data_IF_084482666562
#
_entry.id   IF_084482666562
#
_cell.length_a   1.000
_cell.length_b   1.000
_cell.length_c   1.000
_cell.angle_alpha   90.00
_cell.angle_beta   90.00
_cell.angle_gamma   90.00
#
_symmetry.space_group_name_H-M   'P 1'
#
loop_
_entity.id
_entity.type
_entity.pdbx_description
1 polymer ?
#
# COMPACT_ATOMS: atom_id res chain seq x y z
N UNK A 1 -16.14 -3.71 -7.24
CA UNK A 1 -15.84 -4.01 -8.61
C UNK A 1 -16.14 -2.39 -9.39
N UNK A 2 -15.77 -1.50 -9.37
CA UNK A 2 -16.14 -0.45 -9.96
C UNK A 2 -15.59 -0.21 -11.53
N UNK A 3 -15.16 -0.74 -12.20
CA UNK A 3 -14.89 -0.78 -13.55
C UNK A 3 -15.60 -1.40 -14.29
N UNK A 4 -16.96 -0.72 -15.22
CA UNK A 4 -17.52 -2.01 -16.34
C UNK A 4 -16.86 -2.41 -16.93
N UNK A 5 -17.05 -3.80 -17.25
CA UNK A 5 -16.39 -4.64 -17.91
C UNK A 5 -14.88 -5.52 -17.32
N UNK A 6 -15.03 -5.15 -15.83
CA UNK A 6 -13.89 -6.32 -15.20
C UNK A 6 -14.57 -6.95 -14.56
N UNK A 7 -14.28 -8.28 -14.75
CA UNK A 7 -14.77 -9.53 -13.91
C UNK A 7 -13.84 -9.80 -13.23
N UNK A 8 -14.35 -10.42 -11.60
CA UNK A 8 -13.23 -11.24 -10.52
C UNK A 8 -12.41 -12.20 -10.92
N UNK A 9 -12.45 -12.32 -12.10
CA UNK A 9 -11.14 -13.96 -12.43
C UNK A 9 -10.33 -13.15 -13.21
N UNK A 10 -10.81 -11.59 -14.10
CA UNK A 10 -9.53 -10.56 -14.43
C UNK A 10 -8.98 -9.94 -13.52
N UNK A 11 -9.54 -9.27 -12.69
CA UNK A 11 -9.62 -8.44 -11.53
C UNK A 11 -8.14 -9.45 -10.15
N UNK A 12 -8.19 -10.66 -9.97
CA UNK A 12 -7.33 -11.74 -9.37
C UNK A 12 -6.23 -11.45 -10.48
N UNK A 13 -6.30 -11.83 -11.66
CA UNK A 13 -4.84 -12.17 -12.54
C UNK A 13 -4.50 -11.05 -12.35
N UNK A 14 -4.37 -10.11 -12.36
CA UNK A 14 -3.97 -8.64 -12.28
C UNK A 14 -3.62 -8.54 -11.24
N UNK A 15 -4.05 -8.75 -9.95
CA UNK A 15 -2.82 -8.83 -8.88
C UNK A 15 -2.20 -10.21 -8.66
N UNK A 16 -1.99 -11.14 -9.55
CA UNK A 16 -1.37 -11.89 -9.09
C UNK A 16 -0.32 -12.20 -9.77
N UNK A 17 -0.02 -11.59 -11.03
CA UNK A 17 1.09 -11.41 -12.24
C UNK A 17 2.15 -10.32 -11.63
N UNK A 18 1.86 -9.15 -11.87
CA UNK A 18 2.82 -7.80 -11.55
C UNK A 18 2.70 -7.05 -10.01
N UNK A 19 3.53 -6.05 -9.50
CA UNK A 19 3.35 -4.97 -8.72
C UNK A 19 2.21 -4.44 -8.31
N UNK A 20 1.78 -4.43 -7.67
CA UNK A 20 0.32 -3.43 -7.62
C UNK A 20 0.96 -1.85 -7.61
N UNK A 21 2.33 -1.63 -7.49
CA UNK A 21 2.73 0.16 -7.87
C UNK A 21 3.20 0.42 -9.32
N UNK A 22 3.23 -0.62 -10.06
CA UNK A 22 3.65 -0.44 -11.29
C UNK A 22 2.24 -0.80 -12.53
N UNK A 23 0.98 -1.25 -12.00
CA UNK A 23 -0.51 -1.11 -12.31
C UNK A 23 -0.89 0.15 -12.60
N UNK A 24 -0.10 0.74 -10.77
CA UNK A 24 -0.80 1.81 -10.32
C UNK A 24 -0.37 3.59 -11.24
N UNK A 25 1.42 3.17 -11.78
CA UNK A 25 1.97 3.85 -12.71
C UNK A 25 1.26 3.71 -13.92
N UNK A 26 1.03 2.64 -14.38
CA UNK A 26 0.64 2.54 -16.02
C UNK A 26 -0.79 3.10 -16.18
N UNK A 27 -1.66 2.90 -14.77
CA UNK A 27 -3.21 3.91 -14.87
C UNK A 27 -2.51 5.06 -14.74
N UNK A 28 -1.70 5.93 -13.85
CA UNK A 28 -1.52 7.31 -14.13
C UNK A 28 -0.86 7.74 -15.51
N UNK A 29 -0.09 7.04 -16.06
CA UNK A 29 0.62 7.59 -16.92
C UNK A 29 -0.34 7.17 -18.40
N UNK A 30 -1.87 6.31 -18.40
CA UNK A 30 -2.48 5.97 -19.42
C UNK A 30 -1.71 4.75 -20.17
N UNK A 31 -0.87 4.23 -20.28
CA UNK A 31 -0.12 3.09 -20.56
C UNK A 31 -1.26 1.98 -20.70
N UNK A 32 -2.43 1.55 -21.62
CA UNK A 32 -2.94 1.13 -22.08
C UNK A 32 -2.45 -0.37 -22.44
N UNK A 33 -1.39 0.38 -23.08
CA UNK A 33 -0.93 -1.27 -23.76
C UNK A 33 -0.06 -1.95 -22.79
N UNK A 34 0.39 -1.47 -21.69
CA UNK A 34 0.60 -2.12 -20.29
C UNK A 34 -0.48 -3.16 -19.82
N UNK A 35 -1.36 -2.66 -19.87
CA UNK A 35 -2.88 -3.14 -19.06
C UNK A 35 -2.90 -4.45 -19.81
N UNK A 36 -2.92 -4.27 -21.46
CA UNK A 36 -3.61 -5.10 -22.64
C UNK A 36 -2.75 -6.72 -22.52
N UNK A 37 -1.69 -6.48 -21.36
CA UNK A 37 -0.62 -7.83 -21.53
C UNK A 37 -1.09 -8.72 -20.62
N UNK A 38 -2.58 -7.97 -19.54
CA UNK A 38 -3.14 -9.37 -18.28
C UNK A 38 -3.99 -9.98 -19.63
N UNK A 39 -4.00 -11.16 -18.88
CA UNK A 39 -5.05 -12.07 -19.65
C UNK A 39 -6.47 -11.39 -19.07
N UNK A 40 -7.15 -11.46 -19.67
CA UNK A 40 -8.55 -11.03 -20.33
C UNK A 40 -8.79 -9.25 -19.99
N UNK A 41 -8.08 -8.48 -20.49
CA UNK A 41 -7.76 -7.09 -20.42
C UNK A 41 -7.53 -6.91 -22.22
N UNK A 42 -8.63 -6.70 -22.98
CA UNK A 42 -8.76 -5.98 -24.25
C UNK A 42 -8.33 -4.37 -23.74
N UNK A 43 -8.21 -3.95 -25.20
CA UNK A 43 -7.96 -2.40 -25.69
C UNK A 43 -8.72 -1.43 -24.88
N UNK A 44 -10.36 -2.33 -25.42
CA UNK A 44 -11.61 -0.83 -24.86
C UNK A 44 -11.49 -1.28 -22.77
N UNK A 45 -11.07 -2.00 -22.46
CA UNK A 45 -11.28 -2.56 -20.99
C UNK A 45 -10.19 -1.74 -20.10
N UNK A 46 -8.94 -1.53 -21.36
CA UNK A 46 -7.80 -0.84 -20.59
C UNK A 46 -7.94 0.16 -20.64
N UNK A 47 -8.39 0.93 -21.55
CA UNK A 47 -9.15 2.47 -21.38
C UNK A 47 -9.96 2.84 -20.41
N UNK A 48 -11.13 1.81 -20.55
CA UNK A 48 -12.42 1.94 -19.33
C UNK A 48 -11.70 2.18 -17.92
N UNK A 49 -10.33 1.06 -17.62
CA UNK A 49 -9.72 1.06 -16.10
C UNK A 49 -8.58 2.55 -16.28
N UNK A 50 -8.53 2.89 -16.97
CA UNK A 50 -7.59 4.63 -16.99
C UNK A 50 -8.38 5.33 -16.74
N UNK A 51 -9.74 5.34 -17.64
CA UNK A 51 -10.73 6.56 -17.70
C UNK A 51 -11.25 6.56 -15.92
N UNK A 52 -11.45 5.18 -15.55
CA UNK A 52 -12.29 5.29 -13.92
C UNK A 52 -11.29 5.19 -13.12
N UNK A 53 -10.64 5.12 -13.02
CA UNK A 53 -9.46 4.80 -11.86
C UNK A 53 -8.25 6.12 -12.12
N UNK A 54 -7.85 6.92 -13.33
CA UNK A 54 -7.02 7.65 -13.09
C UNK A 54 -7.00 9.01 -12.19
N UNK A 55 -5.99 9.19 -11.59
CA UNK A 55 -6.98 10.12 -10.56
C UNK A 55 -7.56 9.91 -9.27
N UNK A 56 -8.17 8.66 -9.16
CA UNK A 56 -8.47 8.18 -8.13
C UNK A 56 -7.56 7.20 -7.22
N UNK A 57 -6.91 6.44 -7.94
CA UNK A 57 -5.15 5.56 -7.28
C UNK A 57 -4.59 6.72 -6.54
N UNK A 58 -5.36 7.11 -5.14
CA UNK A 58 -4.39 7.79 -3.94
C UNK A 58 -3.08 7.19 -4.09
N UNK A 59 -2.03 7.61 -5.02
CA UNK A 59 -0.55 7.22 -4.32
C UNK A 59 -0.76 7.04 -3.00
N UNK A 60 -0.77 5.60 -2.19
CA UNK A 60 -0.48 5.60 -0.81
C UNK A 60 0.84 5.56 -1.03
N UNK A 61 1.38 6.53 -0.81
CA UNK A 61 2.88 6.47 -0.23
C UNK A 61 3.14 5.52 1.00
N UNK A 62 2.21 4.36 1.04
CA UNK A 62 2.84 3.54 1.82
C UNK A 62 3.32 2.08 0.30
N UNK A 63 4.74 2.97 0.26
CA UNK A 63 5.89 1.71 0.17
C UNK A 63 5.78 0.74 1.22
N UNK A 64 5.61 -0.31 0.38
CA UNK A 64 5.29 -1.55 1.69
C UNK A 64 5.64 -0.82 2.89
N UNK A 65 4.68 -0.92 3.60
CA UNK A 65 4.88 -0.26 5.06
C UNK A 65 5.37 -1.17 5.55
N UNK A 66 6.62 -1.88 5.76
CA UNK A 66 7.06 -3.18 6.18
C UNK A 66 6.65 -3.61 7.68
N UNK A 67 5.62 -5.01 7.59
CA UNK A 67 4.65 -5.49 8.22
C UNK A 67 5.00 -4.86 10.17
N UNK A 68 6.52 -4.61 10.42
CA UNK A 68 7.08 -3.98 10.86
C UNK A 68 6.14 -2.65 11.70
N UNK A 69 5.39 -1.53 10.59
CA UNK A 69 5.00 -0.76 11.77
C UNK A 69 3.54 -1.07 12.49
N UNK A 70 2.97 -1.79 12.26
CA UNK A 70 1.78 -1.95 12.61
C UNK A 70 2.05 -3.35 13.94
N UNK A 71 3.21 -4.29 13.75
CA UNK A 71 3.89 -5.02 14.70
C UNK A 71 4.58 -4.02 15.41
N UNK A 72 5.01 -2.95 15.79
CA UNK A 72 5.23 -1.63 16.46
C UNK A 72 4.45 -1.51 17.14
N UNK A 73 3.31 -1.21 16.92
CA UNK A 73 2.46 -0.34 17.00
C UNK A 73 1.24 -0.85 18.10
N UNK A 74 1.50 -2.60 17.79
CA UNK A 74 1.05 -3.68 18.22
C UNK A 74 1.23 -4.32 19.57
N UNK A 75 2.87 -4.01 19.78
CA UNK A 75 3.08 -4.38 20.57
C UNK A 75 3.59 -3.72 21.94
N UNK A 76 3.36 -2.04 21.60
CA UNK A 76 3.43 -0.60 22.38
C UNK A 76 1.69 -0.58 23.20
N UNK A 77 0.62 -1.13 21.83
CA UNK A 77 -0.67 -1.53 22.46
C UNK A 77 -0.54 -2.00 23.87
N UNK A 78 0.11 -3.57 23.68
CA UNK A 78 -0.06 -4.92 24.29
C UNK A 78 0.84 -4.45 25.75
N UNK A 79 2.06 -3.03 25.81
CA UNK A 79 2.67 -2.38 26.75
C UNK A 79 1.94 -1.60 27.83
N UNK A 80 0.65 -1.08 27.38
CA UNK A 80 -0.48 -0.24 27.76
C UNK A 80 -0.20 1.43 27.50
N UNK A 81 0.73 1.73 26.37
CA UNK A 81 0.43 2.87 25.86
C UNK A 81 -0.70 3.55 24.29
N UNK A 82 -1.20 4.22 24.42
CA UNK A 82 -2.09 4.41 23.73
C UNK A 82 -1.84 5.35 22.27
N UNK A 83 -2.56 4.66 22.05
CA UNK A 83 -2.45 4.93 20.22
C UNK A 83 -2.35 6.14 19.63
N UNK A 84 -2.43 6.95 20.46
CA UNK A 84 -2.27 8.30 20.26
C UNK A 84 -0.61 8.82 20.73
N UNK A 85 -0.06 8.50 21.57
CA UNK A 85 1.13 8.22 22.16
C UNK A 85 2.10 7.69 21.07
N UNK A 86 1.22 6.37 20.59
CA UNK A 86 2.31 5.64 20.01
C UNK A 86 2.97 6.35 18.54
N UNK A 87 1.85 6.66 18.00
CA UNK A 87 2.02 7.41 16.56
C UNK A 87 2.46 9.19 16.78
N UNK A 88 2.68 9.55 18.12
CA UNK A 88 3.67 10.57 18.64
C UNK A 88 5.22 10.34 18.26
N UNK A 89 5.28 8.87 19.12
CA UNK A 89 7.06 8.62 19.07
C UNK A 89 7.35 8.52 17.84
N UNK A 90 6.08 6.87 17.34
CA UNK A 90 6.66 6.72 16.07
C UNK A 90 7.04 7.38 14.73
N UNK A 91 6.57 8.82 14.83
CA UNK A 91 7.08 9.65 14.12
C UNK A 91 8.20 10.34 13.89
N UNK A 92 9.19 10.05 15.39
CA UNK A 92 10.53 10.42 15.91
C UNK A 92 11.43 9.35 15.72
N UNK A 93 11.08 8.19 15.60
CA UNK A 93 11.51 6.73 15.49
C UNK A 93 12.06 6.72 13.42
N UNK A 94 13.16 6.41 13.77
CA UNK A 94 13.56 5.93 12.34
C UNK A 94 12.97 4.37 12.14
N UNK A 95 12.51 4.51 10.82
CA UNK A 95 11.63 3.46 10.44
C UNK A 95 12.57 2.55 9.54
N UNK A 96 13.91 3.20 8.80
CA UNK A 96 14.35 1.68 8.49
C UNK A 96 14.88 1.01 9.02
N UNK A 97 15.06 1.05 10.95
CA UNK A 97 15.28 -0.14 11.39
C UNK A 97 14.95 -1.45 11.59
N UNK A 98 15.37 -1.98 12.29
CA UNK A 98 14.40 -3.79 12.95
C UNK A 98 13.26 -3.44 13.83
N UNK A 99 12.27 -3.86 13.82
CA UNK A 99 11.25 -4.12 14.37
C UNK A 99 11.86 -3.61 16.24
N UNK A 100 12.42 -4.51 16.37
CA UNK A 100 13.11 -5.00 17.82
C UNK A 100 14.20 -3.48 18.65
N UNK A 101 14.42 -3.05 17.04
CA UNK A 101 15.25 -1.27 17.40
C UNK A 101 14.39 -0.35 17.42
N UNK A 102 13.54 -0.60 16.60
CA UNK A 102 12.34 0.05 16.47
C UNK A 102 11.57 0.60 18.37
N UNK A 103 11.41 -0.09 18.53
CA UNK A 103 10.39 -0.47 20.20
C UNK A 103 11.58 -0.25 21.02
N UNK A 104 12.67 0.00 20.83
CA UNK A 104 13.92 0.39 22.05
C UNK A 104 13.80 1.42 22.05
N UNK A 105 13.78 2.02 20.75
CA UNK A 105 13.96 3.49 20.23
C UNK A 105 12.90 4.02 21.11
N UNK A 106 11.52 3.25 20.77
CA UNK A 106 10.35 4.11 21.17
C UNK A 106 9.74 4.33 22.77
N UNK A 107 10.27 3.53 23.41
CA UNK A 107 10.73 3.08 24.41
C UNK A 107 11.42 3.77 25.56
N UNK A 108 12.24 4.33 24.67
CA UNK A 108 13.60 4.80 25.01
C UNK A 108 12.62 6.49 25.36
N UNK A 109 12.19 6.47 24.15
CA UNK A 109 11.42 8.42 24.22
C UNK A 109 9.79 8.32 25.30
N UNK A 110 9.55 7.14 25.38
CA UNK A 110 8.45 7.02 26.53
C UNK A 110 9.00 7.33 27.94
N UNK A 111 10.57 6.94 28.03
CA UNK A 111 10.83 6.92 29.36
C UNK A 111 11.44 8.68 29.89
N UNK A 112 11.16 9.55 28.94
CA UNK A 112 12.24 11.01 28.91
C UNK A 112 11.19 11.59 28.92
#
# INVERSE_FOLDING_TARGET
ISVSGIGPKSALSILATDAINDIILAIEEGNAKYLTKFPGIGLKSAQQIILDLKGKLVETDDELIPTHKNDVEDALSALGYSRTEIRKVLKKVNQDLPVEDMIKEALKLFMK
#
